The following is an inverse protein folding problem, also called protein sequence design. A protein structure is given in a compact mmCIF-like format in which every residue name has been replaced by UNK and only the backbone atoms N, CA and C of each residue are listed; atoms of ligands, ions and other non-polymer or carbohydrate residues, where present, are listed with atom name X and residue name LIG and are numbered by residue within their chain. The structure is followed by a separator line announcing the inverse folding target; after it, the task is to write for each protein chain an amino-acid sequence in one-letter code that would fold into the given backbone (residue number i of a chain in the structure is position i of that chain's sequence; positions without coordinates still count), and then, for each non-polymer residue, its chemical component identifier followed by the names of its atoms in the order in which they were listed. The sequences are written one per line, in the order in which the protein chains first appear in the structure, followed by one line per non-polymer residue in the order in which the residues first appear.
data_IF_195407673996
#
_entry.id   IF_195407673996
#
_cell.length_a   1.000
_cell.length_b   1.000
_cell.length_c   1.000
_cell.angle_alpha   90.00
_cell.angle_beta   90.00
_cell.angle_gamma   90.00
#
_symmetry.space_group_name_H-M   'P 1'
#
loop_
_entity.id
_entity.type
_entity.pdbx_description
1 polymer ?
#
# COMPACT_ATOMS: atom_id res chain seq x y z
N UNK A 1 -28.74 67.11 9.27
CA UNK A 1 -28.46 65.64 10.18
C UNK A 1 -27.23 64.79 9.59
N UNK A 2 -26.55 63.88 10.26
CA UNK A 2 -25.58 62.73 10.33
C UNK A 2 -25.06 62.18 9.47
N UNK A 3 -23.47 62.44 9.73
CA UNK A 3 -22.27 61.85 8.83
C UNK A 3 -22.71 60.31 9.06
N UNK A 4 -22.30 59.54 8.32
CA UNK A 4 -20.87 58.51 8.50
C UNK A 4 -21.77 57.01 7.70
N UNK A 5 -20.30 56.72 6.88
CA UNK A 5 -18.99 56.23 6.72
C UNK A 5 -18.48 55.52 5.49
N UNK A 6 -17.62 56.16 4.72
CA UNK A 6 -16.67 55.22 4.82
C UNK A 6 -15.95 54.08 4.20
N UNK A 7 -15.82 53.96 3.03
CA UNK A 7 -14.19 54.39 2.51
C UNK A 7 -13.81 53.83 1.03
N UNK A 8 -13.75 54.36 0.10
CA UNK A 8 -12.60 54.54 -0.70
C UNK A 8 -12.15 53.31 -1.69
N UNK A 9 -11.02 53.27 -2.64
CA UNK A 9 -10.96 52.28 -3.71
C UNK A 9 -9.20 51.65 -3.13
N UNK A 10 -9.24 50.45 -3.94
CA UNK A 10 -7.57 49.79 -3.80
C UNK A 10 -8.33 48.52 -3.87
N UNK A 11 -8.13 47.73 -5.72
CA UNK A 11 -6.71 47.39 -5.88
C UNK A 11 -6.23 46.79 -4.82
N UNK A 12 -5.13 46.00 -5.13
CA UNK A 12 -4.51 45.26 -4.51
C UNK A 12 -5.19 43.87 -3.45
N UNK A 13 -5.04 42.34 -4.20
CA UNK A 13 -3.71 42.05 -3.93
C UNK A 13 -3.55 40.30 -4.25
N UNK A 14 -3.70 40.55 -5.66
CA UNK A 14 -2.96 39.16 -6.27
C UNK A 14 -1.41 39.17 -6.09
N UNK A 15 -1.05 39.18 -5.10
CA UNK A 15 0.72 38.45 -4.79
C UNK A 15 0.30 37.12 -5.11
N UNK A 16 0.42 36.58 -5.83
CA UNK A 16 0.99 35.58 -6.30
C UNK A 16 2.43 35.94 -6.65
N UNK A 17 3.59 35.80 -5.37
CA UNK A 17 4.87 36.47 -5.76
C UNK A 17 5.31 35.19 -6.48
N UNK A 18 5.60 35.87 -7.89
CA UNK A 18 6.30 34.86 -8.86
C UNK A 18 7.76 34.59 -8.48
N UNK A 19 8.18 33.33 -8.29
CA UNK A 19 9.14 32.53 -8.48
C UNK A 19 9.85 32.37 -9.44
N UNK A 20 10.73 33.23 -9.62
CA UNK A 20 11.77 33.50 -11.22
C UNK A 20 12.40 32.66 -11.08
N UNK A 21 11.58 31.30 -11.93
CA UNK A 21 12.92 30.20 -12.36
C UNK A 21 12.36 29.31 -13.19
N UNK A 22 12.73 28.91 -14.70
CA UNK A 22 11.53 27.62 -15.46
C UNK A 22 11.22 26.74 -14.43
N UNK A 23 10.59 26.65 -13.02
CA UNK A 23 9.90 25.76 -12.46
C UNK A 23 8.41 25.32 -12.53
N UNK A 24 8.84 24.43 -13.87
CA UNK A 24 6.74 23.73 -14.17
C UNK A 24 6.42 23.58 -12.56
N UNK A 25 5.43 24.15 -12.42
CA UNK A 25 4.71 23.56 -11.28
C UNK A 25 3.20 23.08 -11.95
N UNK A 26 3.07 21.52 -11.83
CA UNK A 26 2.00 20.86 -12.59
C UNK A 26 1.37 21.16 -10.54
N UNK A 27 -0.16 21.46 -11.10
CA UNK A 27 -0.69 21.83 -10.13
C UNK A 27 -1.97 20.16 -10.24
N UNK A 28 -1.01 19.31 -9.23
CA UNK A 28 -1.55 18.08 -9.56
C UNK A 28 -3.48 17.59 -8.90
N UNK A 29 -4.21 17.01 -9.41
CA UNK A 29 -5.16 17.21 -8.89
C UNK A 29 -6.19 15.38 -8.52
N UNK A 30 -5.19 14.94 -8.39
CA UNK A 30 -5.67 13.20 -8.16
C UNK A 30 -6.43 13.05 -7.20
N UNK A 31 -7.53 12.47 -7.20
CA UNK A 31 -7.81 11.80 -6.10
C UNK A 31 -7.61 10.09 -7.32
N UNK A 32 -7.39 9.16 -6.47
CA UNK A 32 -7.49 8.09 -6.99
C UNK A 32 -9.14 7.60 -7.56
N UNK A 33 -9.34 7.48 -9.14
CA UNK A 33 -10.54 6.77 -9.71
C UNK A 33 -11.03 5.24 -8.80
N UNK A 34 -9.85 4.48 -8.31
CA UNK A 34 -10.26 3.03 -7.97
C UNK A 34 -11.16 3.08 -6.57
N UNK A 35 -12.08 2.48 -6.89
CA UNK A 35 -13.65 1.95 -5.61
C UNK A 35 -13.37 0.58 -5.63
N UNK A 36 -12.01 -0.13 -5.91
CA UNK A 36 -11.51 -1.64 -4.77
C UNK A 36 -10.38 -1.42 -5.01
N UNK A 37 -9.72 -2.41 -4.56
CA UNK A 37 -8.25 -2.76 -4.18
C UNK A 37 -7.62 -3.11 -5.72
N UNK A 38 -6.61 -2.32 -6.35
CA UNK A 38 -6.10 -2.08 -7.08
C UNK A 38 -4.65 -2.04 -7.00
N UNK A 39 -4.19 -3.05 -7.81
CA UNK A 39 -2.67 -3.56 -7.99
C UNK A 39 -1.72 -1.82 -8.64
N UNK A 40 -1.00 -1.66 -8.18
CA UNK A 40 -0.21 -0.19 -8.61
C UNK A 40 1.39 -0.41 -9.11
N UNK A 41 1.73 0.15 -10.10
CA UNK A 41 3.43 -0.02 -10.18
C UNK A 41 3.86 0.90 -8.93
N UNK A 42 5.00 0.13 -8.34
CA UNK A 42 5.43 1.21 -7.89
C UNK A 42 7.29 1.20 -8.43
N UNK A 43 7.22 2.06 -8.95
CA UNK A 43 8.94 2.88 -9.62
C UNK A 43 9.70 3.29 -8.50
N UNK A 44 10.92 3.60 -9.07
CA UNK A 44 11.83 4.20 -8.08
C UNK A 44 11.62 5.29 -7.34
N UNK A 45 10.62 6.40 -8.23
CA UNK A 45 10.50 7.78 -7.96
C UNK A 45 9.12 7.32 -6.55
N UNK A 46 8.21 6.62 -7.18
CA UNK A 46 7.04 6.38 -6.31
C UNK A 46 7.25 5.90 -4.84
N UNK A 47 8.47 5.06 -5.09
CA UNK A 47 9.16 4.20 -3.92
C UNK A 47 9.91 5.39 -3.15
N UNK A 48 10.41 6.87 -3.26
CA UNK A 48 10.85 7.81 -2.71
C UNK A 48 9.86 8.49 -2.29
N UNK A 49 8.77 8.40 -2.47
CA UNK A 49 8.09 9.50 -2.23
C UNK A 49 7.05 8.64 -1.35
N UNK A 50 7.14 7.57 -1.14
CA UNK A 50 6.26 6.83 -0.23
C UNK A 50 7.15 6.68 1.25
N UNK A 51 8.08 6.77 1.25
CA UNK A 51 8.64 6.58 2.53
C UNK A 51 8.81 7.78 3.20
N UNK A 52 9.45 9.10 2.89
CA UNK A 52 9.13 10.28 3.68
C UNK A 52 7.08 10.37 3.64
N UNK A 53 6.74 10.64 3.20
CA UNK A 53 5.15 10.51 3.42
C UNK A 53 4.33 9.97 4.52
N UNK A 54 5.16 9.07 5.12
CA UNK A 54 4.86 8.35 6.46
C UNK A 54 5.65 8.30 7.25
N UNK A 55 6.33 9.46 7.09
CA UNK A 55 7.14 9.97 8.92
C UNK A 55 6.86 11.64 8.71
N UNK A 56 6.86 12.55 7.12
CA UNK A 56 6.99 13.84 7.56
C UNK A 56 5.99 14.47 7.51
N UNK A 57 5.83 15.54 8.18
CA UNK A 57 4.65 16.79 8.49
C UNK A 57 4.71 18.36 7.80
N UNK A 58 5.42 18.43 6.45
CA UNK A 58 5.85 19.68 6.09
C UNK A 58 4.94 19.80 5.25
N UNK A 59 4.50 21.30 4.63
CA UNK A 59 3.63 22.15 3.99
C UNK A 59 4.22 21.58 2.98
N UNK A 60 5.48 20.71 2.33
CA UNK A 60 5.09 20.08 1.14
C UNK A 60 5.11 18.62 0.95
N UNK A 61 4.31 17.62 2.10
CA UNK A 61 3.52 17.13 2.13
C UNK A 61 2.27 16.89 0.99
N UNK A 62 1.37 18.11 1.01
CA UNK A 62 0.40 18.04 0.21
C UNK A 62 0.74 18.15 -1.70
N UNK A 63 1.82 18.51 -1.54
CA UNK A 63 2.27 18.80 -2.90
C UNK A 63 2.40 17.33 -3.44
N UNK A 64 3.81 16.63 -2.79
CA UNK A 64 4.04 15.30 -2.41
C UNK A 64 3.11 13.79 -2.80
N UNK A 65 2.26 13.95 -1.93
CA UNK A 65 1.06 13.48 -1.67
C UNK A 65 0.29 13.19 -3.55
N UNK A 66 -0.15 14.67 -3.99
CA UNK A 66 -1.06 14.57 -5.20
C UNK A 66 0.63 14.53 -5.87
N UNK A 67 1.34 14.77 -6.20
CA UNK A 67 2.49 14.01 -7.00
C UNK A 67 2.15 12.48 -6.53
N UNK A 68 2.19 12.21 -5.64
CA UNK A 68 2.36 10.46 -5.82
C UNK A 68 0.81 10.08 -6.84
N UNK A 69 0.17 10.53 -6.20
CA UNK A 69 -1.69 9.77 -6.79
C UNK A 69 -1.19 9.93 -8.59
N UNK A 70 -0.74 11.43 -8.51
CA UNK A 70 -0.37 11.17 -10.27
C UNK A 70 -0.14 10.46 -10.95
N UNK A 71 1.32 9.98 -10.30
CA UNK A 71 2.29 8.89 -10.75
C UNK A 71 1.81 7.50 -10.53
N UNK A 72 0.83 7.06 -10.01
CA UNK A 72 0.17 5.78 -9.36
C UNK A 72 -0.62 5.26 -10.76
N UNK A 73 0.05 4.44 -11.39
CA UNK A 73 -0.73 3.58 -12.59
C UNK A 73 -1.06 2.31 -12.37
N UNK A 74 -2.21 2.34 -12.27
CA UNK A 74 -3.05 1.18 -12.37
C UNK A 74 -2.62 -0.12 -13.54
N UNK A 75 -2.26 -1.45 -12.30
CA UNK A 75 -1.77 -2.52 -13.23
C UNK A 75 -2.69 -3.64 -13.38
N UNK A 76 -2.97 -4.53 -14.80
CA UNK A 76 -4.05 -5.18 -14.28
C UNK A 76 -3.64 -6.31 -13.18
N UNK A 77 -5.03 -6.20 -11.95
CA UNK A 77 -4.79 -7.32 -11.04
C UNK A 77 -4.79 -8.30 -11.07
N UNK A 78 -3.31 -9.18 -11.01
CA UNK A 78 -3.56 -10.10 -11.34
C UNK A 78 -3.99 -10.85 -9.73
N UNK A 79 -5.15 -11.67 -9.37
CA UNK A 79 -5.77 -12.47 -8.44
C UNK A 79 -4.97 -12.41 -7.19
N UNK A 80 -5.11 -12.04 -6.04
CA UNK A 80 -3.80 -12.53 -4.75
C UNK A 80 -4.32 -13.34 -4.44
N UNK A 81 -4.25 -14.91 -5.02
CA UNK A 81 -4.39 -16.53 -4.85
C UNK A 81 -3.74 -16.92 -4.04
N UNK A 82 -4.21 -17.33 -2.89
CA UNK A 82 -3.06 -18.33 -1.63
C UNK A 82 -3.15 -19.86 -2.79
N UNK A 83 -1.82 -20.04 -3.19
CA UNK A 83 -2.10 -21.40 -3.66
C UNK A 83 -2.57 -22.45 -1.99
N UNK A 84 -3.29 -23.01 -2.27
CA UNK A 84 -3.72 -24.34 -1.78
C UNK A 84 -2.67 -25.78 -1.57
N UNK A 85 -1.80 -26.39 -0.56
CA UNK A 85 -1.26 -27.27 -0.68
C UNK A 85 -2.25 -28.77 -0.42
N UNK A 86 -1.47 -29.26 -1.39
CA UNK A 86 -1.82 -30.95 -1.76
C UNK A 86 -1.74 -31.31 -0.51
N UNK A 87 -0.37 -31.75 -0.03
CA UNK A 87 -0.31 -32.40 1.19
C UNK A 87 -1.12 -31.57 2.16
N UNK A 88 -1.16 -32.60 2.74
CA UNK A 88 -2.43 -32.64 4.29
C UNK A 88 -1.29 -32.21 5.02
N UNK A 89 -0.30 -32.82 5.79
CA UNK A 89 0.05 -31.47 6.78
C UNK A 89 0.81 -30.15 6.51
N UNK A 90 0.92 -30.15 4.82
CA UNK A 90 1.14 -28.33 4.64
C UNK A 90 -0.10 -27.44 4.62
N UNK A 91 -1.54 -28.54 4.48
CA UNK A 91 -2.82 -28.03 4.45
C UNK A 91 -3.36 -27.59 5.63
N UNK A 92 -2.87 -28.06 6.64
CA UNK A 92 -2.91 -28.18 8.39
C UNK A 92 -2.76 -26.78 8.55
N UNK A 93 -1.19 -26.69 8.24
CA UNK A 93 -0.47 -25.19 8.27
C UNK A 93 -0.97 -24.64 7.81
N UNK A 94 -1.10 -24.31 6.56
CA UNK A 94 -2.06 -23.13 5.39
C UNK A 94 -3.24 -22.97 6.00
N UNK A 95 -3.82 -23.67 6.40
CA UNK A 95 -5.77 -23.64 7.32
C UNK A 95 -5.53 -22.55 8.51
N UNK A 96 -4.81 -22.92 9.12
CA UNK A 96 -4.27 -22.38 10.43
C UNK A 96 -3.34 -20.74 10.80
N UNK A 97 -2.76 -20.71 9.79
CA UNK A 97 -2.25 -19.48 9.32
C UNK A 97 -3.53 -18.41 8.81
N UNK A 98 -4.37 -19.06 7.69
CA UNK A 98 -5.60 -18.68 7.19
C UNK A 98 -6.73 -18.13 8.25
N UNK A 99 -7.18 -18.79 9.32
CA UNK A 99 -7.74 -18.73 10.41
C UNK A 99 -6.88 -17.48 11.20
N UNK A 100 -5.78 -17.54 12.00
CA UNK A 100 -4.87 -16.44 12.61
C UNK A 100 -3.81 -15.60 11.25
N UNK A 101 -4.11 -14.76 10.43
CA UNK A 101 -2.84 -14.31 9.90
C UNK A 101 -2.02 -13.21 10.43
N UNK A 102 -2.39 -13.22 11.91
CA UNK A 102 -1.31 -12.65 13.06
C UNK A 102 0.03 -13.33 12.93
N UNK A 103 -0.48 -15.29 13.15
CA UNK A 103 0.48 -15.89 13.59
C UNK A 103 1.43 -15.75 12.69
N UNK A 104 2.70 -15.89 13.81
CA UNK A 104 3.89 -15.73 13.56
C UNK A 104 5.10 -16.84 13.04
N UNK A 105 4.39 -17.75 13.47
CA UNK A 105 5.00 -19.55 13.66
C UNK A 105 5.84 -19.57 12.01
N UNK A 106 6.87 -19.85 11.89
CA UNK A 106 7.58 -20.74 10.87
C UNK A 106 7.26 -22.30 10.60
N UNK A 107 7.82 -22.33 9.50
CA UNK A 107 7.63 -24.09 9.12
C UNK A 107 8.58 -24.74 10.66
N UNK A 108 9.36 -24.05 10.92
CA UNK A 108 10.17 -24.82 12.47
C UNK A 108 9.03 -25.09 13.23
N UNK A 109 8.51 -24.38 13.65
CA UNK A 109 7.55 -24.32 15.17
C UNK A 109 6.53 -25.31 14.58
N UNK A 110 6.57 -25.99 13.65
CA UNK A 110 5.09 -26.54 12.86
C UNK A 110 5.41 -28.00 12.78
N UNK A 111 6.96 -28.52 13.16
CA UNK A 111 7.30 -30.06 12.89
C UNK A 111 6.75 -30.95 13.81
N UNK A 112 6.44 -30.11 15.48
CA UNK A 112 6.03 -31.14 16.41
C UNK A 112 4.68 -31.24 16.11
N UNK A 113 3.95 -30.54 15.08
CA UNK A 113 2.31 -30.57 15.15
C UNK A 113 2.35 -31.85 13.90
N UNK A 114 2.92 -31.51 13.17
CA UNK A 114 2.97 -32.15 12.11
C UNK A 114 4.50 -33.45 12.01
N UNK A 115 4.59 -34.57 12.09
CA UNK A 115 5.38 -35.52 12.15
C UNK A 115 6.36 -35.54 10.59
N UNK A 116 7.17 -34.34 10.39
CA UNK A 116 8.22 -34.08 8.97
C UNK A 116 8.80 -33.12 9.21
N UNK A 117 10.06 -33.26 9.10
CA UNK A 117 11.54 -32.24 9.03
C UNK A 117 11.02 -31.10 8.42
N UNK A 118 11.73 -29.98 9.04
CA UNK A 118 11.81 -28.94 8.83
C UNK A 118 11.94 -28.42 6.93
N UNK A 119 13.39 -29.53 6.91
CA UNK A 119 13.79 -29.61 5.90
C UNK A 119 12.70 -29.79 4.63
N UNK A 120 11.85 -31.14 4.87
CA UNK A 120 10.86 -31.77 3.96
C UNK A 120 9.42 -30.43 4.07
N UNK A 121 9.20 -29.88 4.80
CA UNK A 121 8.44 -29.25 4.71
C UNK A 121 8.67 -28.06 4.24
N UNK A 122 9.69 -27.05 4.40
CA UNK A 122 9.99 -26.23 3.37
C UNK A 122 10.15 -26.37 2.07
N UNK A 123 11.10 -27.60 1.49
CA UNK A 123 11.00 -28.19 -0.01
C UNK A 123 9.33 -28.67 -0.62
N UNK A 124 8.55 -28.85 0.15
CA UNK A 124 7.31 -29.46 -0.41
C UNK A 124 6.02 -27.85 -0.46
N UNK A 125 6.88 -27.25 0.16
CA UNK A 125 5.91 -26.12 0.64
C UNK A 125 6.12 -25.23 -0.46
N UNK A 126 7.32 -25.02 -0.85
CA UNK A 126 8.26 -24.40 -1.85
C UNK A 126 7.82 -25.37 -3.77
N UNK A 127 7.60 -26.60 -3.33
CA UNK A 127 7.27 -26.85 -4.59
C UNK A 127 5.87 -26.92 -5.08
N UNK A 128 4.89 -27.19 -4.13
CA UNK A 128 3.68 -27.25 -4.05
C UNK A 128 2.61 -25.61 -4.64
N UNK A 129 3.33 -24.75 -4.01
CA UNK A 129 2.75 -23.12 -3.73
C UNK A 129 3.47 -22.33 -4.56
N UNK A 130 4.78 -22.72 -5.09
CA UNK A 130 5.84 -21.39 -5.57
C UNK A 130 6.32 -21.16 -5.26
N UNK A 131 6.25 -20.70 -3.80
CA UNK A 131 6.84 -19.74 -3.12
C UNK A 131 7.43 -19.98 -1.16
N UNK A 132 8.20 -19.21 -0.77
CA UNK A 132 8.51 -19.27 0.52
C UNK A 132 7.06 -19.19 1.34
N UNK A 133 7.08 -19.69 2.71
CA UNK A 133 6.25 -19.77 3.95
C UNK A 133 5.93 -18.14 4.13
N UNK A 134 6.98 -17.41 4.21
CA UNK A 134 7.10 -16.47 4.58
C UNK A 134 6.32 -15.20 3.48
N UNK A 135 6.62 -15.45 2.65
CA UNK A 135 5.80 -14.76 0.96
C UNK A 135 4.59 -15.19 1.19
N UNK A 136 4.12 -16.52 1.29
CA UNK A 136 2.62 -17.00 1.53
C UNK A 136 1.77 -16.55 2.51
N UNK A 137 2.60 -16.20 3.64
CA UNK A 137 2.18 -15.46 5.45
C UNK A 137 1.91 -14.29 4.89
N UNK A 138 2.68 -13.36 4.04
CA UNK A 138 2.34 -11.71 3.65
C UNK A 138 1.43 -11.96 2.32
N UNK A 139 1.32 -12.89 1.50
CA UNK A 139 0.40 -12.67 1.18
C UNK A 139 -1.23 -12.93 2.00
N UNK A 140 -1.48 -13.96 2.71
CA UNK A 140 -2.16 -14.02 3.73
C UNK A 140 -3.00 -12.87 4.25
N UNK A 141 -2.09 -12.69 4.98
CA UNK A 141 -1.73 -11.13 5.55
C UNK A 141 -2.64 -10.04 4.30
N UNK A 142 -2.12 -9.59 3.23
CA UNK A 142 -2.34 -8.62 2.28
C UNK A 142 -4.00 -9.65 2.13
N UNK A 143 -4.36 -10.38 1.67
CA UNK A 143 -5.58 -10.83 1.36
C UNK A 143 -6.80 -10.43 2.60
N UNK A 144 -6.23 -10.82 3.69
CA UNK A 144 -7.07 -11.07 4.88
C UNK A 144 -7.31 -9.46 5.25
N UNK A 145 -6.74 -8.36 5.00
CA UNK A 145 -6.92 -7.02 4.88
C UNK A 145 -7.73 -6.42 3.89
N UNK A 146 -7.39 -6.98 2.72
CA UNK A 146 -8.30 -6.72 1.80
C UNK A 146 -9.47 -6.90 1.95
N UNK A 147 -10.00 -8.14 2.14
CA UNK A 147 -11.22 -9.01 2.31
C UNK A 147 -11.96 -7.86 3.78
N UNK A 148 -10.78 -7.33 4.76
CA UNK A 148 -11.88 -7.01 6.33
C UNK A 148 -12.21 -5.26 6.04
N UNK A 149 -11.71 -4.73 5.01
CA UNK A 149 -11.84 -3.57 4.77
C UNK A 149 -13.88 -3.23 4.33
N UNK A 150 -14.29 -2.18 5.26
CA UNK A 150 -15.60 -2.49 4.96
C UNK A 150 -15.77 -1.73 3.33
N UNK A 151 -16.98 -2.11 2.88
CA UNK A 151 -17.83 -1.78 1.36
C UNK A 151 -18.44 -0.67 2.10
#
# INVERSE_FOLDING_TARGET
MHRKGLAAAGEQEQHGHALAGPGYGVVPTGTTPWTEPTGVLVTPLVQELIVPLGTAHSPARRQAEQLLVDLLESVPSTPLTLPVPTDPRLRTITDALVADSSDGRDLAAWVDHVAAGVRTLTRRFRAETGMTSAQWRTHARIRARIRAAPR
#
